data_IF_881376387392
#
_entry.id   IF_881376387392
#
_cell.length_a   1.000
_cell.length_b   1.000
_cell.length_c   1.000
_cell.angle_alpha   90.00
_cell.angle_beta   90.00
_cell.angle_gamma   90.00
#
_symmetry.space_group_name_H-M   'P 1'
#
loop_
_entity.id
_entity.type
_entity.pdbx_description
1 polymer ?
#
# COMPACT_ATOMS: atom_id res chain seq x y z
N UNK A 1 -54.43 44.57 -4.66
CA UNK A 1 -52.55 44.19 -4.66
C UNK A 1 -52.87 42.83 -3.95
N UNK A 2 -52.14 41.94 -5.31
CA UNK A 2 -51.80 40.31 -4.98
C UNK A 2 -50.44 40.35 -4.45
N UNK A 3 -50.29 39.90 -3.07
CA UNK A 3 -48.74 39.47 -2.71
C UNK A 3 -48.66 37.81 -2.96
N UNK A 4 -47.83 38.09 -4.14
CA UNK A 4 -47.11 36.81 -4.55
C UNK A 4 -45.96 36.27 -3.16
N UNK A 5 -46.53 35.59 -2.72
CA UNK A 5 -45.46 34.70 -1.88
C UNK A 5 -44.46 33.98 -2.52
N UNK A 6 -43.22 34.14 -2.62
CA UNK A 6 -42.32 33.34 -3.12
C UNK A 6 -41.59 32.46 -2.56
N UNK A 7 -41.85 30.87 -2.23
CA UNK A 7 -41.56 30.13 -1.42
C UNK A 7 -40.18 29.86 -2.39
N UNK A 8 -39.26 30.25 -1.55
CA UNK A 8 -37.93 29.52 -1.78
C UNK A 8 -37.92 28.53 -1.23
N UNK A 9 -37.34 27.53 -2.14
CA UNK A 9 -37.45 26.11 -1.43
C UNK A 9 -35.86 25.73 -1.57
N UNK A 10 -35.48 26.15 -0.65
CA UNK A 10 -33.91 25.63 -0.20
C UNK A 10 -34.01 23.92 -0.20
N UNK A 11 -33.25 23.53 -0.96
CA UNK A 11 -33.09 22.44 -1.58
C UNK A 11 -31.55 22.44 -0.90
N UNK A 12 -32.13 21.08 0.82
CA UNK A 12 -30.83 20.45 1.60
C UNK A 12 -30.26 19.76 0.64
N UNK A 13 -29.16 19.46 0.35
CA UNK A 13 -27.99 18.83 -0.41
C UNK A 13 -28.21 17.93 1.01
N UNK A 14 -29.10 16.85 0.58
CA UNK A 14 -28.17 15.41 1.38
C UNK A 14 -26.86 14.78 1.18
N UNK A 15 -26.39 14.53 1.64
CA UNK A 15 -25.23 13.42 1.23
C UNK A 15 -25.73 12.00 2.15
N UNK A 16 -24.99 10.65 0.92
CA UNK A 16 -25.41 9.79 1.11
C UNK A 16 -23.96 9.15 2.08
N UNK A 17 -24.39 9.01 3.51
CA UNK A 17 -23.26 8.44 4.38
C UNK A 17 -23.31 7.20 4.59
N UNK A 18 -21.99 6.67 4.77
CA UNK A 18 -21.65 5.33 5.37
C UNK A 18 -20.68 5.13 5.93
N UNK A 19 -20.66 3.73 6.78
CA UNK A 19 -19.82 4.10 8.29
C UNK A 19 -20.54 2.44 8.70
N UNK A 20 -19.50 1.87 9.21
CA UNK A 20 -19.70 0.58 9.45
C UNK A 20 -20.60 0.56 10.79
N UNK A 21 -21.38 -0.46 10.77
CA UNK A 21 -22.26 0.06 12.11
C UNK A 21 -21.86 -0.53 13.55
N UNK A 22 -21.66 0.46 14.46
CA UNK A 22 -21.23 -0.10 16.01
C UNK A 22 -21.01 -1.50 16.26
N UNK A 23 -22.48 -1.82 16.28
CA UNK A 23 -22.38 -3.81 16.51
C UNK A 23 -21.30 -4.58 16.13
N UNK A 24 -21.15 -3.93 14.80
CA UNK A 24 -20.44 -5.33 13.83
C UNK A 24 -18.96 -4.62 13.01
N UNK A 25 -18.84 -3.33 13.49
CA UNK A 25 -17.38 -2.78 13.37
C UNK A 25 -16.24 -3.65 13.88
N UNK A 26 -15.44 -4.57 12.54
CA UNK A 26 -14.83 -4.89 13.02
C UNK A 26 -13.19 -4.59 12.14
N UNK A 27 -12.05 -4.42 12.96
CA UNK A 27 -10.32 -4.13 11.91
C UNK A 27 -9.92 -5.34 11.74
N UNK A 28 -9.83 -5.76 10.31
CA UNK A 28 -8.99 -7.07 10.05
C UNK A 28 -7.43 -7.34 10.01
N UNK A 29 -6.59 -7.72 10.57
CA UNK A 29 -5.45 -7.14 10.25
C UNK A 29 -4.95 -8.53 9.28
N UNK A 30 -4.51 -8.18 8.49
CA UNK A 30 -3.25 -9.03 7.34
C UNK A 30 -1.85 -8.97 7.37
N UNK A 31 -1.24 -9.50 8.15
CA UNK A 31 0.19 -9.40 8.22
C UNK A 31 1.25 -10.24 6.93
N UNK A 32 2.04 -9.97 6.31
CA UNK A 32 2.91 -10.58 5.79
C UNK A 32 4.23 -9.60 6.10
N UNK A 33 5.71 -10.63 5.33
CA UNK A 33 7.28 -10.25 5.60
C UNK A 33 6.85 -8.74 4.58
N UNK A 34 6.36 -8.99 3.39
CA UNK A 34 6.04 -7.89 2.96
C UNK A 34 5.12 -6.55 2.35
N UNK A 35 3.95 -6.96 3.67
CA UNK A 35 2.86 -6.18 3.47
C UNK A 35 1.99 -6.05 4.62
N UNK A 36 1.97 -4.90 5.53
CA UNK A 36 0.92 -5.31 6.42
C UNK A 36 -0.32 -4.06 6.02
N UNK A 37 -1.55 -4.97 6.35
CA UNK A 37 -2.45 -4.30 6.15
C UNK A 37 -3.77 -4.18 7.34
N UNK A 38 -4.53 -3.44 7.28
CA UNK A 38 -5.95 -2.97 8.34
C UNK A 38 -7.25 -2.83 7.44
N UNK A 39 -7.95 -3.18 7.81
CA UNK A 39 -9.17 -3.19 6.48
C UNK A 39 -9.90 -3.15 7.71
N UNK A 40 -11.15 -2.27 7.29
CA UNK A 40 -12.42 -1.93 7.99
C UNK A 40 -13.94 -1.96 6.61
N UNK A 41 -14.38 -3.15 6.66
CA UNK A 41 -15.49 -3.62 5.78
C UNK A 41 -17.06 -2.27 6.14
N UNK A 42 -17.02 -1.94 5.12
CA UNK A 42 -18.12 -0.67 4.81
C UNK A 42 -19.73 -1.28 4.81
N UNK A 43 -20.53 -1.35 5.09
CA UNK A 43 -21.99 -2.14 4.76
C UNK A 43 -22.06 -1.19 3.24
N UNK A 44 -22.62 -1.73 2.20
CA UNK A 44 -23.30 -1.15 0.90
C UNK A 44 -22.30 -0.30 0.38
N UNK A 45 -21.05 0.20 0.87
CA UNK A 45 -19.88 0.82 0.05
C UNK A 45 -18.76 0.07 -0.39
N UNK A 46 -18.20 -0.50 0.62
CA UNK A 46 -17.05 -1.61 0.15
C UNK A 46 -16.17 -1.54 2.14
N UNK A 47 -15.18 -1.03 1.25
CA UNK A 47 -13.89 -0.67 2.39
C UNK A 47 -13.11 0.13 2.27
N UNK A 48 -12.72 0.39 3.68
CA UNK A 48 -11.16 0.89 3.43
C UNK A 48 -9.77 0.25 4.08
N UNK A 49 -8.69 0.93 3.96
CA UNK A 49 -7.76 -0.32 4.34
C UNK A 49 -6.44 1.21 4.79
N UNK A 50 -5.97 0.60 5.37
CA UNK A 50 -4.39 1.34 5.85
C UNK A 50 -3.66 0.12 5.58
N UNK A 51 -2.76 0.49 4.65
CA UNK A 51 -1.01 -0.68 4.49
C UNK A 51 0.01 0.10 4.78
N UNK A 52 1.03 -0.88 4.52
CA UNK A 52 2.37 -0.55 4.82
C UNK A 52 3.07 -1.33 4.17
N UNK A 53 3.76 -1.38 2.51
CA UNK A 53 4.48 -2.84 2.34
C UNK A 53 5.46 -2.15 2.55
N UNK A 54 6.59 -2.94 2.54
CA UNK A 54 8.41 -3.36 2.29
C UNK A 54 8.66 -2.78 1.79
N UNK A 55 9.45 -0.87 2.22
CA UNK A 55 10.48 -0.36 1.67
C UNK A 55 9.40 0.85 1.01
N UNK A 56 7.77 0.37 1.17
CA UNK A 56 6.95 1.67 0.10
C UNK A 56 6.05 2.95 1.11
N UNK A 57 5.36 3.50 0.93
CA UNK A 57 4.76 4.43 1.34
C UNK A 57 3.77 4.33 2.38
N UNK A 58 3.25 4.21 3.65
CA UNK A 58 2.01 4.73 4.16
C UNK A 58 0.79 4.54 3.74
N UNK A 59 0.03 4.13 3.00
CA UNK A 59 -1.27 4.83 2.83
C UNK A 59 -2.53 4.18 3.89
N UNK A 60 -3.75 5.26 2.86
CA UNK A 60 -4.98 4.86 3.39
C UNK A 60 -5.54 4.54 1.96
N UNK A 61 -6.60 3.83 1.74
CA UNK A 61 -7.00 3.73 0.41
C UNK A 61 -9.13 2.86 0.74
N UNK A 62 -9.78 3.67 0.13
CA UNK A 62 -11.28 3.64 0.40
C UNK A 62 -11.33 2.80 -1.12
N UNK A 63 -11.98 1.44 -0.92
CA UNK A 63 -12.34 1.34 -2.52
C UNK A 63 -13.77 0.73 -2.31
N UNK A 64 -14.63 1.51 -3.56
CA UNK A 64 -16.36 1.40 -3.28
C UNK A 64 -16.70 0.24 -4.59
N UNK A 65 -17.56 -0.30 -4.20
CA UNK A 65 -17.85 -1.15 -4.87
C UNK A 65 -19.08 -0.59 -5.88
N UNK A 66 -19.70 -0.07 -5.66
CA UNK A 66 -21.24 0.19 -6.33
C UNK A 66 -21.36 2.14 -6.78
N UNK A 67 -20.01 2.92 -5.79
CA UNK A 67 -20.35 4.22 -6.20
C UNK A 67 -18.96 4.45 -6.98
N UNK A 68 -19.03 4.60 -8.00
CA UNK A 68 -17.67 4.83 -9.03
C UNK A 68 -17.83 6.65 -8.91
N UNK A 69 -16.52 7.08 -9.28
CA UNK A 69 -16.47 8.94 -8.94
C UNK A 69 -16.71 9.15 -10.36
N UNK A 70 -17.60 10.63 -10.11
CA UNK A 70 -17.80 11.83 -11.21
C UNK A 70 -16.53 11.71 -11.38
N UNK A 71 -15.60 12.88 -12.51
CA UNK A 71 -14.50 13.35 -12.86
C UNK A 71 -14.79 14.30 -12.11
N UNK A 72 -14.40 14.56 -10.69
CA UNK A 72 -14.41 15.93 -9.45
C UNK A 72 -13.38 15.88 -8.98
N UNK A 73 -13.55 16.45 -7.57
CA UNK A 73 -12.20 16.13 -6.29
C UNK A 73 -12.73 15.43 -5.50
N UNK A 74 -12.21 14.67 -5.34
CA UNK A 74 -12.52 14.04 -3.91
C UNK A 74 -11.45 14.47 -2.80
N UNK A 75 -12.40 14.38 -1.34
CA UNK A 75 -12.00 15.55 -0.74
C UNK A 75 -11.69 14.22 0.73
N UNK A 76 -10.09 14.25 1.31
CA UNK A 76 -9.77 13.28 2.55
C UNK A 76 -10.08 14.30 3.75
N UNK A 77 -11.17 14.17 4.47
CA UNK A 77 -10.92 14.80 5.94
C UNK A 77 -11.10 13.78 6.72
N UNK A 78 -11.72 14.42 8.46
CA UNK A 78 -11.78 14.09 9.50
C UNK A 78 -12.58 14.62 9.71
N UNK A 79 -13.32 13.83 10.16
CA UNK A 79 -14.86 14.34 10.89
C UNK A 79 -14.64 13.97 12.26
N UNK A 80 -15.31 15.03 13.25
CA UNK A 80 -15.35 14.60 15.03
C UNK A 80 -16.50 13.02 14.69
N UNK A 81 -16.70 13.25 16.17
CA UNK A 81 -17.42 12.04 16.33
C UNK A 81 -18.93 12.08 16.37
N UNK A 82 -19.52 11.42 15.55
CA UNK A 82 -21.34 11.60 15.12
C UNK A 82 -21.93 11.76 16.21
N UNK A 83 -21.91 12.11 17.48
CA UNK A 83 -22.26 11.82 18.86
C UNK A 83 -21.83 13.20 19.39
N UNK A 84 -20.76 14.14 18.51
CA UNK A 84 -20.57 15.62 18.98
C UNK A 84 -21.34 16.18 18.56
N UNK A 85 -22.22 15.94 17.53
CA UNK A 85 -23.39 16.94 16.59
C UNK A 85 -22.65 18.41 16.17
N UNK A 86 -21.06 17.96 15.98
CA UNK A 86 -20.28 18.71 15.38
C UNK A 86 -20.61 18.55 13.68
N UNK A 87 -20.57 19.88 13.19
CA UNK A 87 -20.44 19.29 11.47
C UNK A 87 -19.51 19.94 10.79
N UNK A 88 -18.13 20.13 11.74
CA UNK A 88 -16.92 20.35 11.32
C UNK A 88 -16.42 19.59 10.85
N UNK A 89 -15.78 19.40 9.76
CA UNK A 89 -14.56 18.73 9.15
C UNK A 89 -13.35 19.31 9.09
N UNK A 90 -12.46 18.72 9.38
CA UNK A 90 -10.97 19.41 8.99
C UNK A 90 -10.45 18.10 7.40
N UNK A 91 -10.18 19.37 6.83
CA UNK A 91 -9.50 19.06 5.54
C UNK A 91 -7.77 18.19 5.82
N UNK A 92 -8.00 17.05 5.03
CA UNK A 92 -6.64 16.65 5.04
C UNK A 92 -5.73 17.22 3.79
N UNK A 93 -6.65 16.50 2.70
CA UNK A 93 -6.33 16.77 1.11
C UNK A 93 -7.44 16.72 0.26
N UNK A 94 -7.15 17.54 -1.06
CA UNK A 94 -8.27 16.72 -2.36
C UNK A 94 -7.37 16.19 -3.23
N UNK A 95 -7.72 15.10 -3.87
CA UNK A 95 -7.34 14.62 -4.91
C UNK A 95 -8.09 14.70 -6.24
N UNK A 96 -7.95 14.92 -7.41
CA UNK A 96 -8.86 15.57 -8.67
C UNK A 96 -8.85 13.33 -8.99
N UNK A 97 -10.75 13.51 -8.95
CA UNK A 97 -11.08 12.21 -9.56
C UNK A 97 -11.23 11.66 -10.83
N UNK A 98 -10.80 10.38 -11.44
CA UNK A 98 -11.56 9.87 -13.10
C UNK A 98 -12.38 9.97 -12.95
N UNK A 99 -13.15 9.66 -14.07
CA UNK A 99 -14.71 9.26 -14.44
C UNK A 99 -14.57 7.75 -13.90
N UNK A 100 -15.74 7.20 -13.40
CA UNK A 100 -15.41 5.86 -13.04
C UNK A 100 -14.28 4.97 -12.01
N UNK A 101 -13.49 6.05 -11.22
CA UNK A 101 -12.59 5.74 -10.79
C UNK A 101 -13.64 5.15 -9.42
N UNK A 102 -12.77 3.92 -8.76
CA UNK A 102 -13.56 3.26 -7.95
C UNK A 102 -12.69 2.60 -6.77
N UNK A 103 -11.14 3.15 -6.96
CA UNK A 103 -10.65 3.20 -5.27
C UNK A 103 -9.64 4.70 -5.06
N UNK A 104 -9.96 5.48 -4.41
CA UNK A 104 -9.17 6.87 -3.65
C UNK A 104 -8.36 5.81 -2.82
N UNK A 105 -6.91 6.69 -2.96
CA UNK A 105 -5.81 6.77 -2.40
C UNK A 105 -4.90 7.67 -1.72
N UNK A 106 -4.60 7.95 -0.54
CA UNK A 106 -3.70 9.31 0.22
C UNK A 106 -2.47 8.26 0.76
N UNK A 107 -0.93 8.82 1.08
CA UNK A 107 0.19 8.28 0.60
C UNK A 107 0.80 9.02 1.38
N UNK A 108 1.78 8.54 2.51
CA UNK A 108 2.85 9.12 2.96
C UNK A 108 2.22 10.11 4.30
N UNK A 109 2.75 10.98 4.48
CA UNK A 109 2.45 12.25 5.33
C UNK A 109 0.72 12.26 5.81
N UNK A 110 0.26 12.08 4.42
CA UNK A 110 -1.31 12.33 4.67
C UNK A 110 -2.05 11.56 5.31
N UNK A 111 -2.07 9.74 4.74
CA UNK A 111 -2.40 8.68 5.54
C UNK A 111 -1.61 8.66 7.05
N UNK A 112 -0.81 9.24 7.01
CA UNK A 112 -0.04 9.11 8.51
C UNK A 112 -1.26 9.79 9.58
N UNK A 113 -1.33 10.96 9.15
CA UNK A 113 -2.33 11.97 9.97
C UNK A 113 -3.60 11.22 10.02
N UNK A 114 -4.23 11.06 8.90
CA UNK A 114 -5.40 9.86 9.30
C UNK A 114 -5.14 9.10 10.12
N UNK A 115 -4.43 8.01 10.11
CA UNK A 115 -4.02 6.89 11.28
C UNK A 115 -3.68 7.65 12.69
N UNK A 116 -3.38 8.95 12.81
CA UNK A 116 -3.23 9.88 14.15
C UNK A 116 -4.43 10.05 14.80
N UNK A 117 -4.92 10.63 13.65
CA UNK A 117 -6.82 11.10 13.87
C UNK A 117 -7.66 9.93 14.19
N UNK A 118 -7.62 8.90 13.90
CA UNK A 118 -8.44 7.91 14.04
C UNK A 118 -8.29 6.96 15.67
N UNK A 119 -6.73 7.00 16.01
CA UNK A 119 -6.18 7.11 17.31
C UNK A 119 -6.80 7.64 18.13
N UNK A 120 -6.68 9.02 18.21
CA UNK A 120 -7.26 9.96 19.41
C UNK A 120 -9.05 10.04 19.09
N UNK A 121 -9.57 9.09 18.02
CA UNK A 121 -11.02 8.96 18.57
C UNK A 121 -11.66 9.86 17.37
N UNK A 122 -11.38 10.74 16.61
CA UNK A 122 -11.85 11.18 15.25
C UNK A 122 -12.52 10.52 14.13
N UNK A 123 -12.70 10.46 12.99
CA UNK A 123 -13.52 9.44 11.90
C UNK A 123 -12.82 10.51 10.43
N UNK A 124 -11.25 9.77 9.96
CA UNK A 124 -10.94 10.07 8.71
C UNK A 124 -12.14 9.42 8.14
N UNK A 125 -12.22 10.39 6.91
CA UNK A 125 -13.57 10.14 5.91
C UNK A 125 -13.09 10.22 4.49
N UNK A 126 -13.73 9.79 3.54
CA UNK A 126 -13.91 11.03 1.82
C UNK A 126 -14.96 11.19 2.16
N UNK A 127 -15.38 12.31 0.94
CA UNK A 127 -15.81 12.63 0.07
C UNK A 127 -16.67 13.25 -1.23
N UNK A 128 -17.18 12.69 -1.81
CA UNK A 128 -16.98 12.88 -3.70
C UNK A 128 -18.31 12.61 -4.18
N UNK A 129 -18.75 13.24 -5.19
CA UNK A 129 -19.78 12.48 -6.19
C UNK A 129 -19.78 12.01 -7.04
N UNK A 130 -20.56 10.74 -6.89
CA UNK A 130 -20.63 9.52 -7.44
C UNK A 130 -21.70 9.86 -8.82
N UNK A 131 -20.96 8.62 -10.02
CA UNK A 131 -22.03 8.66 -11.01
C UNK A 131 -23.49 7.81 -10.88
N UNK A 132 -23.88 6.97 -9.71
CA UNK A 132 -24.52 6.27 -9.23
C UNK A 132 -25.63 6.68 -7.96
N UNK A 133 -24.87 8.06 -7.80
CA UNK A 133 -25.86 8.69 -7.01
C UNK A 133 -26.17 10.07 -7.09
N UNK A 134 -27.34 10.89 -7.14
CA UNK A 134 -27.39 12.36 -7.12
C UNK A 134 -27.40 12.98 -5.87
N UNK A 135 -26.87 12.61 -4.67
CA UNK A 135 -26.45 12.62 -3.61
C UNK A 135 -25.09 12.62 -3.51
N UNK A 136 -24.29 13.65 -2.96
CA UNK A 136 -22.80 13.47 -2.57
C UNK A 136 -22.42 12.08 -1.55
N UNK A 137 -21.82 11.70 -2.02
CA UNK A 137 -21.02 10.31 -0.80
C UNK A 137 -20.29 10.77 -0.18
N UNK A 138 -20.28 10.52 1.16
CA UNK A 138 -19.80 10.73 2.64
C UNK A 138 -19.46 9.29 3.12
N UNK A 139 -18.40 9.03 3.75
CA UNK A 139 -17.62 7.16 4.26
C UNK A 139 -17.21 7.89 5.39
N UNK A 140 -17.20 7.21 6.26
CA UNK A 140 -16.59 7.31 7.65
C UNK A 140 -15.55 6.43 8.19
N UNK A 141 -14.73 6.38 8.48
CA UNK A 141 -14.25 5.27 9.47
C UNK A 141 -14.35 5.13 10.93
N UNK A 142 -14.99 3.92 11.23
CA UNK A 142 -15.55 3.79 12.41
C UNK A 142 -14.21 3.25 13.47
N UNK A 143 -14.23 4.52 14.42
CA UNK A 143 -13.01 4.11 15.58
C UNK A 143 -13.38 2.95 16.76
N UNK A 144 -14.63 2.24 16.03
CA UNK A 144 -14.92 1.02 16.96
C UNK A 144 -13.78 -0.27 16.70
N UNK A 145 -13.38 -0.99 17.68
CA UNK A 145 -12.44 -1.92 18.23
C UNK A 145 -11.34 -1.45 17.41
N UNK A 146 -10.80 -0.22 16.62
CA UNK A 146 -9.68 0.02 16.36
C UNK A 146 -8.61 -0.48 16.87
N UNK A 147 -8.25 0.36 18.21
CA UNK A 147 -7.37 -0.02 18.95
C UNK A 147 -6.76 -1.60 19.31
N UNK A 148 -8.18 -2.27 19.36
CA UNK A 148 -8.05 -3.92 19.11
C UNK A 148 -6.72 -4.77 18.30
N UNK A 149 -7.09 -3.80 17.12
CA UNK A 149 -6.07 -4.41 15.72
C UNK A 149 -5.11 -3.70 15.55
N UNK A 150 -4.58 -2.11 16.36
CA UNK A 150 -3.54 -1.55 15.89
C UNK A 150 -2.77 -1.81 16.10
N UNK A 151 -2.47 -2.75 17.69
CA UNK A 151 -1.12 -3.24 17.91
C UNK A 151 -0.75 -3.95 17.14
N UNK A 152 -1.41 -5.08 16.64
CA UNK A 152 -1.06 -6.04 15.26
C UNK A 152 -0.52 -5.29 14.29
N UNK A 153 -0.96 -4.54 13.81
CA UNK A 153 -0.97 -3.82 12.95
C UNK A 153 0.65 -3.24 12.83
N UNK A 154 0.86 -2.33 14.01
CA UNK A 154 1.94 -1.76 14.27
C UNK A 154 2.94 -2.96 14.22
N UNK A 155 2.90 -3.95 14.85
CA UNK A 155 3.95 -5.02 15.25
C UNK A 155 4.25 -6.02 13.78
N UNK A 156 3.40 -5.79 13.12
CA UNK A 156 3.56 -6.40 11.35
C UNK A 156 4.41 -5.29 10.83
N UNK A 157 4.35 -3.99 11.10
CA UNK A 157 5.04 -2.83 9.97
C UNK A 157 6.36 -2.71 10.86
N UNK A 158 6.54 -3.06 11.63
CA UNK A 158 7.80 -3.47 12.69
C UNK A 158 9.10 -4.66 11.83
N UNK A 159 8.15 -5.22 11.53
CA UNK A 159 9.03 -7.13 11.11
C UNK A 159 8.80 -6.82 9.31
N UNK A 160 8.22 -6.02 8.75
CA UNK A 160 8.49 -5.87 7.48
C UNK A 160 9.73 -5.86 7.02
N UNK A 161 9.87 -6.89 5.75
CA UNK A 161 11.16 -6.80 5.26
C UNK A 161 12.02 -5.64 4.81
N UNK A 162 12.96 -5.06 5.47
CA UNK A 162 13.49 -4.10 4.64
C UNK A 162 13.61 -3.23 3.37
N UNK A 163 13.56 -4.70 2.56
CA UNK A 163 14.12 -4.35 0.97
C UNK A 163 12.93 -4.09 -0.09
N UNK A 164 12.50 -3.41 -0.73
CA UNK A 164 11.37 -3.83 -2.15
C UNK A 164 12.06 -4.75 -2.76
N UNK A 165 11.29 -5.20 -3.60
CA UNK A 165 11.49 -5.77 -4.82
C UNK A 165 12.40 -4.94 -5.60
N UNK A 166 12.04 -3.77 -5.90
CA UNK A 166 12.87 -2.83 -7.49
C UNK A 166 14.25 -2.74 -6.70
N UNK A 167 14.56 -2.98 -5.30
CA UNK A 167 16.30 -2.31 -4.66
C UNK A 167 16.86 -4.11 -5.07
N UNK A 168 16.05 -5.44 -5.15
CA UNK A 168 16.30 -6.70 -5.09
C UNK A 168 16.63 -7.55 -6.60
N UNK A 169 15.85 -6.90 -7.53
CA UNK A 169 15.22 -7.43 -8.69
C UNK A 169 16.19 -7.33 -10.11
N UNK A 170 17.24 -6.53 -9.35
CA UNK A 170 18.51 -6.89 -10.80
C UNK A 170 19.86 -5.88 -9.44
N UNK A 171 20.36 -6.86 -9.93
CA UNK A 171 21.96 -7.00 -9.10
C UNK A 171 22.67 -7.15 -10.53
N UNK A 172 24.45 -5.98 -10.34
CA UNK A 172 25.10 -6.71 -11.30
C UNK A 172 26.53 -6.66 -9.69
N UNK A 173 26.98 -7.83 -10.46
CA UNK A 173 28.43 -8.02 -9.28
C UNK A 173 29.60 -7.90 -10.15
N UNK A 174 30.58 -6.88 -9.68
CA UNK A 174 32.04 -7.10 -10.52
C UNK A 174 32.87 -7.82 -9.55
N UNK A 175 33.44 -8.77 -10.89
CA UNK A 175 35.04 -9.40 -10.21
C UNK A 175 36.51 -9.21 -10.48
N UNK A 176 36.96 -9.42 -9.58
CA UNK A 176 38.21 -8.40 -9.72
C UNK A 176 38.84 -9.45 -11.20
N UNK A 177 40.15 -8.95 -11.46
CA UNK A 177 40.42 -9.25 -12.64
C UNK A 177 40.79 -10.81 -12.62
N UNK A 178 40.67 -11.84 -14.18
CA UNK A 178 40.54 -12.84 -13.88
C UNK A 178 40.60 -13.81 -12.99
N UNK A 179 39.41 -13.10 -11.91
CA UNK A 179 38.65 -14.09 -11.06
C UNK A 179 37.06 -14.58 -11.31
N UNK A 180 36.90 -15.42 -10.45
CA UNK A 180 35.90 -15.85 -10.31
C UNK A 180 35.05 -16.11 -8.83
N UNK A 181 36.02 -15.60 -7.85
CA UNK A 181 35.30 -15.39 -6.53
C UNK A 181 35.20 -14.38 -6.22
N UNK A 182 33.62 -14.36 -5.62
CA UNK A 182 32.94 -13.19 -4.83
C UNK A 182 33.44 -12.38 -4.09
N UNK A 183 33.60 -11.29 -4.04
CA UNK A 183 33.75 -10.36 -2.63
C UNK A 183 32.85 -10.41 -1.78
N UNK A 184 33.20 -10.50 -0.35
CA UNK A 184 32.07 -10.32 0.67
C UNK A 184 30.58 -9.62 0.40
N UNK A 185 31.20 -8.21 -0.03
CA UNK A 185 30.41 -7.12 -0.51
C UNK A 185 29.21 -7.65 -1.98
N UNK A 186 29.59 -8.71 -2.62
CA UNK A 186 29.11 -9.62 -3.28
C UNK A 186 27.97 -10.55 -2.77
N UNK A 187 29.12 -11.28 -1.55
CA UNK A 187 28.22 -12.06 -0.96
C UNK A 187 26.78 -11.20 -0.27
N UNK A 188 26.97 -10.58 0.25
CA UNK A 188 25.96 -10.02 0.66
C UNK A 188 24.67 -9.47 0.25
N UNK A 189 25.06 -8.73 -0.99
CA UNK A 189 24.18 -8.73 -1.73
C UNK A 189 23.68 -9.59 -2.05
N UNK A 190 24.18 -10.74 -2.78
CA UNK A 190 23.61 -11.74 -2.99
C UNK A 190 22.35 -12.08 -2.07
N UNK A 191 22.95 -12.84 -0.42
CA UNK A 191 21.55 -12.87 0.78
C UNK A 191 20.78 -12.06 0.84
N UNK A 192 20.87 -10.64 0.68
CA UNK A 192 19.52 -9.68 0.81
C UNK A 192 18.73 -10.22 -0.39
N UNK A 193 19.26 -10.61 -1.82
CA UNK A 193 18.17 -11.14 -3.06
C UNK A 193 18.04 -12.49 -2.25
N UNK A 194 18.42 -13.94 -1.74
CA UNK A 194 18.09 -14.51 -1.50
C UNK A 194 17.07 -15.05 -0.30
N UNK A 195 17.64 -14.16 0.74
CA UNK A 195 16.27 -13.87 1.98
C UNK A 195 14.98 -13.14 1.26
N UNK A 196 14.88 -12.00 0.07
CA UNK A 196 13.54 -12.08 -0.26
C UNK A 196 12.81 -12.69 -1.15
N UNK A 197 13.60 -13.80 -2.08
CA UNK A 197 12.98 -14.79 -2.87
C UNK A 197 12.73 -15.72 -2.03
N UNK A 198 12.55 -15.98 -0.46
CA UNK A 198 12.43 -17.26 0.43
C UNK A 198 10.96 -16.65 0.88
N UNK A 199 10.53 -15.35 0.93
CA UNK A 199 9.60 -14.72 1.58
C UNK A 199 8.46 -14.32 0.24
N UNK A 200 9.11 -14.37 -0.76
CA UNK A 200 8.22 -13.86 -2.05
C UNK A 200 7.56 -14.82 -3.02
N UNK A 201 6.89 -15.57 -3.05
CA UNK A 201 6.61 -16.61 -3.63
C UNK A 201 5.66 -16.47 -4.89
N UNK A 202 5.69 -15.11 -5.30
CA UNK A 202 5.17 -14.80 -6.83
C UNK A 202 6.74 -15.24 -7.49
N UNK A 203 7.72 -14.93 -7.05
CA UNK A 203 9.33 -14.95 -7.51
C UNK A 203 9.69 -16.44 -8.12
N UNK A 204 9.21 -16.72 -9.20
CA UNK A 204 9.08 -18.28 -9.81
C UNK A 204 10.78 -18.70 -10.57
N UNK A 205 11.60 -17.25 -11.23
CA UNK A 205 12.40 -17.41 -11.72
C UNK A 205 13.68 -16.71 -11.31
N UNK A 206 15.44 -17.02 -11.44
CA UNK A 206 16.07 -15.94 -10.92
C UNK A 206 17.09 -16.10 -12.61
N UNK A 207 17.33 -14.95 -13.03
CA UNK A 207 18.54 -15.62 -14.18
C UNK A 207 19.52 -14.58 -13.98
N UNK A 208 20.65 -15.28 -14.23
CA UNK A 208 21.88 -15.05 -13.96
C UNK A 208 22.61 -15.16 -15.00
N UNK A 209 23.24 -14.16 -15.43
CA UNK A 209 24.07 -13.67 -16.72
C UNK A 209 25.35 -13.63 -16.71
N UNK A 210 26.52 -14.22 -16.96
CA UNK A 210 27.97 -14.34 -16.82
C UNK A 210 28.70 -13.15 -17.92
N UNK A 211 29.26 -12.21 -17.89
CA UNK A 211 29.82 -11.25 -19.04
C UNK A 211 31.64 -10.88 -18.34
N UNK A 212 32.17 -11.07 -19.50
CA UNK A 212 33.67 -10.39 -19.72
C UNK A 212 33.72 -9.58 -20.61
N UNK A 213 35.02 -8.59 -20.81
CA UNK A 213 35.23 -7.45 -21.07
C UNK A 213 35.43 -7.75 -22.67
N UNK A 214 35.87 -6.99 -23.51
CA UNK A 214 35.89 -7.40 -24.95
C UNK A 214 37.67 -7.58 -24.92
N UNK A 215 38.17 -7.61 -23.85
CA UNK A 215 39.93 -7.40 -24.01
C UNK A 215 40.31 -8.79 -23.74
N UNK A 216 41.31 -9.59 -24.27
CA UNK A 216 41.61 -10.82 -24.37
C UNK A 216 41.16 -12.14 -25.18
N UNK A 217 41.81 -12.83 -24.97
CA UNK A 217 41.54 -14.36 -25.93
C UNK A 217 39.87 -14.38 -25.75
N UNK A 218 38.64 -14.79 -26.77
CA UNK A 218 37.64 -15.39 -26.74
C UNK A 218 37.78 -16.99 -25.49
N UNK A 219 38.95 -17.78 -26.07
CA UNK A 219 38.77 -18.83 -25.60
C UNK A 219 38.96 -18.95 -23.91
N UNK A 220 39.60 -17.72 -23.44
CA UNK A 220 39.61 -17.43 -21.80
C UNK A 220 38.67 -16.65 -21.19
N UNK A 221 38.02 -15.92 -22.16
CA UNK A 221 36.97 -14.99 -21.63
C UNK A 221 35.65 -16.22 -21.05
N UNK A 222 35.24 -17.15 -22.28
CA UNK A 222 34.13 -17.75 -22.22
C UNK A 222 34.08 -18.22 -20.84
N UNK A 223 35.17 -19.32 -20.69
CA UNK A 223 35.21 -20.33 -19.30
C UNK A 223 35.15 -19.65 -18.08
N UNK A 224 35.82 -18.02 -18.06
CA UNK A 224 35.68 -16.78 -17.30
C UNK A 224 34.00 -16.65 -16.74
N UNK A 225 33.79 -16.25 -17.78
CA UNK A 225 32.45 -16.26 -17.61
C UNK A 225 30.77 -16.93 -17.37
N UNK A 226 31.49 -17.97 -17.70
CA UNK A 226 30.47 -19.03 -17.09
C UNK A 226 30.92 -19.19 -15.51
N UNK A 227 31.65 -19.65 -15.25
CA UNK A 227 32.73 -19.55 -14.00
C UNK A 227 32.10 -18.82 -13.19
N UNK A 228 32.02 -17.03 -13.03
CA UNK A 228 31.19 -16.20 -12.76
C UNK A 228 30.30 -16.34 -12.56
N UNK A 229 29.45 -16.88 -13.50
CA UNK A 229 27.91 -17.19 -13.43
C UNK A 229 27.57 -18.28 -12.32
N UNK A 230 27.75 -19.20 -12.15
CA UNK A 230 28.48 -20.82 -11.72
C UNK A 230 28.43 -20.36 -10.39
N UNK A 231 29.54 -19.01 -10.20
CA UNK A 231 29.62 -18.96 -8.40
C UNK A 231 28.47 -17.89 -8.04
N UNK A 232 28.01 -17.01 -8.79
CA UNK A 232 26.44 -16.48 -7.97
C UNK A 232 25.82 -17.66 -7.63
N UNK A 233 25.26 -18.17 -8.79
CA UNK A 233 23.83 -19.40 -8.55
C UNK A 233 24.23 -20.48 -7.62
N UNK A 234 25.95 -20.97 -7.20
CA UNK A 234 26.11 -21.31 -6.10
C UNK A 234 25.75 -21.18 -5.01
N UNK A 235 26.01 -19.46 -4.67
CA UNK A 235 25.62 -18.93 -3.19
C UNK A 235 24.32 -18.69 -3.46
N UNK A 236 23.30 -18.16 -4.40
CA UNK A 236 21.92 -18.27 -4.34
C UNK A 236 21.39 -19.51 -4.07
N UNK A 237 21.75 -20.94 -4.35
CA UNK A 237 21.47 -22.21 -4.41
C UNK A 237 21.50 -22.42 -2.73
N UNK A 238 22.70 -22.29 -2.16
CA UNK A 238 23.04 -22.47 -0.81
C UNK A 238 21.92 -21.45 -0.10
N UNK A 239 21.56 -20.48 -0.30
CA UNK A 239 20.99 -19.71 0.72
C UNK A 239 19.33 -20.08 0.44
N UNK A 240 18.94 -20.51 -0.85
CA UNK A 240 17.24 -20.84 -0.93
C UNK A 240 16.86 -22.02 -0.83
N UNK A 241 18.15 -23.19 -0.65
CA UNK A 241 17.51 -24.79 -0.41
C UNK A 241 17.73 -24.79 1.25
N UNK A 242 17.99 -24.02 1.96
CA UNK A 242 17.84 -24.45 3.32
C UNK A 242 16.23 -24.10 4.17
N UNK A 243 15.43 -23.78 2.97
CA UNK A 243 13.70 -23.22 3.89
C UNK A 243 13.13 -24.23 2.43
N UNK A 244 13.20 -25.43 1.69
CA UNK A 244 12.43 -25.80 1.03
C UNK A 244 12.49 -27.52 1.38
N UNK A 245 12.63 -27.87 2.78
CA UNK A 245 13.62 -29.36 3.39
C UNK A 245 12.26 -29.17 4.83
#
# INVERSE_FOLDING_TARGET
MKFLLFLLITSMVHAEQFQAPITNTQWQVTASPLVCSMTQEIERFGQAQFTQSSGGEFSLSFTSVLYPSKQTNIYFEVAQAPWQNSEDRLLLTSLAAEKNQQQFTITGKVAKQAFTYIKEGMFPSIRYLSQNSIEEISVLLSTVHFRDSQLEFVNCIQQLFPYTFEQVRKLTIHFNSEQSTLTDDAKAALTKIADYVKIDDSIKQIKISGHTDNYGRKRLNIPLAQARAVAVKNILLMNVRFLKS
#
